data_IF_088935773936
#
_entry.id   IF_088935773936
#
_cell.length_a   1.000
_cell.length_b   1.000
_cell.length_c   1.000
_cell.angle_alpha   90.00
_cell.angle_beta   90.00
_cell.angle_gamma   90.00
#
_symmetry.space_group_name_H-M   'P 1'
#
loop_
_entity.id
_entity.type
_entity.pdbx_description
1 polymer ?
#
# COMPACT_ATOMS: atom_id res chain seq x y z
N UNK A 1 -15.67 21.66 -10.56
CA UNK A 1 -15.53 21.93 -9.24
C UNK A 1 -14.11 21.35 -9.51
N UNK A 2 -13.04 22.64 -9.50
CA UNK A 2 -11.97 22.38 -9.92
C UNK A 2 -10.64 22.16 -8.75
N UNK A 3 -10.19 21.03 -9.22
CA UNK A 3 -9.10 20.22 -8.11
C UNK A 3 -8.13 21.18 -8.06
N UNK A 4 -7.78 21.80 -7.42
CA UNK A 4 -6.68 22.95 -6.70
C UNK A 4 -5.56 21.74 -6.09
N UNK A 5 -4.66 21.73 -6.98
CA UNK A 5 -3.29 21.66 -6.61
C UNK A 5 -3.26 21.02 -5.59
N UNK A 6 -2.93 19.30 -5.76
CA UNK A 6 -3.07 18.53 -4.93
C UNK A 6 -1.60 18.08 -4.05
N UNK A 7 -0.95 19.10 -4.69
CA UNK A 7 0.69 19.01 -3.90
C UNK A 7 0.80 20.09 -3.10
N UNK A 8 -0.39 20.98 -2.35
CA UNK A 8 -0.56 21.97 -1.31
C UNK A 8 -1.46 21.19 -0.39
N UNK A 9 -1.99 19.77 -0.59
CA UNK A 9 -3.33 19.57 -0.09
C UNK A 9 -2.50 18.50 1.23
N UNK A 10 -2.20 18.65 2.69
CA UNK A 10 -1.82 18.78 3.65
C UNK A 10 -1.95 17.52 4.20
N UNK A 11 -3.49 17.30 4.06
CA UNK A 11 -4.09 16.07 5.09
C UNK A 11 -5.58 16.09 4.39
N UNK A 12 -5.64 14.69 4.13
CA UNK A 12 -7.34 14.18 3.83
C UNK A 12 -7.67 13.59 4.69
N UNK A 13 -8.87 14.30 5.32
CA UNK A 13 -9.59 13.46 6.16
C UNK A 13 -10.26 12.25 6.21
N UNK A 14 -9.99 11.46 6.61
CA UNK A 14 -10.81 9.96 6.77
C UNK A 14 -10.88 9.37 8.33
N UNK A 15 -12.29 9.23 8.79
CA UNK A 15 -12.27 9.39 10.01
C UNK A 15 -12.04 8.82 11.65
N UNK A 16 -10.35 8.75 11.49
CA UNK A 16 -9.73 8.04 12.68
C UNK A 16 -8.15 8.04 12.05
N UNK A 17 -7.21 8.48 12.82
CA UNK A 17 -5.96 8.80 13.09
C UNK A 17 -5.12 9.59 11.52
N UNK A 18 -4.08 10.49 12.40
CA UNK A 18 -3.55 11.32 11.44
C UNK A 18 -3.09 10.92 10.22
N UNK A 19 -2.99 9.49 9.32
CA UNK A 19 -2.52 9.08 7.75
C UNK A 19 -2.06 10.00 7.32
N UNK A 20 -0.55 10.51 7.53
CA UNK A 20 0.29 11.37 6.03
C UNK A 20 -0.29 10.76 5.23
N UNK A 21 -1.75 11.44 4.49
CA UNK A 21 -2.08 10.26 2.99
C UNK A 21 -2.30 11.51 2.12
N UNK A 22 -2.10 11.50 0.96
CA UNK A 22 -1.63 10.61 0.15
C UNK A 22 0.24 10.43 0.91
N UNK A 23 0.70 9.13 0.70
CA UNK A 23 2.17 9.20 1.25
C UNK A 23 3.21 10.07 0.67
N UNK A 24 3.97 10.20 1.49
CA UNK A 24 5.01 11.82 1.08
C UNK A 24 5.38 10.96 -0.14
N UNK A 25 5.98 9.86 -0.59
CA UNK A 25 7.53 9.33 -1.32
C UNK A 25 6.37 9.85 -2.62
N UNK A 26 4.76 9.30 -2.42
CA UNK A 26 3.96 9.11 -3.93
C UNK A 26 3.61 10.87 -4.20
N UNK A 27 3.57 11.81 -3.39
CA UNK A 27 3.21 12.89 -3.14
C UNK A 27 4.36 13.82 -4.21
N UNK A 28 5.52 13.22 -3.96
CA UNK A 28 7.00 13.82 -4.74
C UNK A 28 6.84 13.64 -5.95
N UNK A 29 6.07 12.28 -6.23
CA UNK A 29 6.13 11.90 -7.88
C UNK A 29 4.51 12.71 -8.97
N UNK A 30 4.22 13.59 -7.91
CA UNK A 30 3.43 14.47 -8.44
C UNK A 30 2.12 14.27 -8.53
N UNK A 31 1.17 15.15 -9.35
CA UNK A 31 -0.18 14.50 -9.04
C UNK A 31 -0.98 13.60 -10.04
N UNK A 32 -0.39 13.15 -11.04
CA UNK A 32 -0.75 11.91 -11.82
C UNK A 32 -0.55 10.34 -10.88
N UNK A 33 1.00 10.61 -10.24
CA UNK A 33 1.13 9.26 -9.44
C UNK A 33 -0.15 9.14 -8.28
N UNK A 34 0.09 10.53 -7.91
CA UNK A 34 -0.77 10.07 -6.33
C UNK A 34 -2.32 10.06 -6.79
N UNK A 35 -3.14 10.77 -7.93
CA UNK A 35 -4.33 10.41 -7.95
C UNK A 35 -4.56 8.96 -8.47
N UNK A 36 -3.16 8.54 -9.18
CA UNK A 36 -3.52 6.58 -9.59
C UNK A 36 -3.39 6.20 -8.45
N UNK A 37 -2.97 6.09 -7.42
CA UNK A 37 -2.86 5.89 -5.81
C UNK A 37 -3.59 5.75 -5.24
N UNK A 38 -4.59 6.78 -5.48
CA UNK A 38 -6.00 7.16 -4.64
C UNK A 38 -6.71 6.57 -5.20
N UNK A 39 -7.15 6.01 -6.31
CA UNK A 39 -7.93 5.49 -7.24
C UNK A 39 -7.79 4.03 -7.00
N UNK A 40 -6.60 3.56 -7.10
CA UNK A 40 -5.83 1.80 -6.56
C UNK A 40 -6.76 1.58 -5.34
N UNK A 41 -6.30 2.44 -4.08
CA UNK A 41 -6.74 2.10 -2.83
C UNK A 41 -8.64 2.53 -3.08
N UNK A 42 -9.01 3.18 -3.41
CA UNK A 42 -10.83 3.48 -3.53
C UNK A 42 -11.37 1.98 -4.24
N UNK A 43 -10.13 1.48 -5.20
CA UNK A 43 -10.75 0.00 -6.35
C UNK A 43 -10.46 -1.13 -5.30
N UNK A 44 -9.47 -1.22 -4.28
CA UNK A 44 -9.00 -2.22 -3.83
C UNK A 44 -9.77 -2.56 -2.35
N UNK A 45 -10.65 -1.23 -2.01
CA UNK A 45 -11.76 -1.34 -1.13
C UNK A 45 -12.88 -1.83 -1.34
N UNK A 46 -13.07 -2.34 -2.29
CA UNK A 46 -14.10 -3.06 -2.92
C UNK A 46 -14.04 -4.26 -3.95
N UNK A 47 -12.53 -4.37 -4.01
CA UNK A 47 -12.20 -5.78 -5.22
C UNK A 47 -11.56 -7.00 -4.32
N UNK A 48 -11.01 -6.18 -3.19
CA UNK A 48 -10.44 -7.12 -2.39
C UNK A 48 -8.61 -7.23 -3.11
N UNK A 49 -8.45 -6.70 -3.93
CA UNK A 49 -6.95 -6.56 -4.86
C UNK A 49 -6.53 -5.42 -5.05
N UNK A 50 -5.30 -5.29 -4.29
CA UNK A 50 -4.43 -4.11 -4.15
C UNK A 50 -3.28 -4.36 -5.59
N UNK A 51 -2.91 -3.83 -6.03
CA UNK A 51 -1.98 -3.65 -6.74
C UNK A 51 -0.85 -2.28 -6.69
N UNK A 52 -0.17 -2.32 -6.26
CA UNK A 52 0.73 -1.10 -6.19
C UNK A 52 2.49 -1.52 -6.82
N UNK A 53 2.22 -2.50 -7.76
CA UNK A 53 3.31 -2.67 -8.64
C UNK A 53 3.44 -1.50 -9.54
N UNK A 54 4.26 -0.91 -9.50
CA UNK A 54 4.98 0.47 -10.20
C UNK A 54 5.75 0.95 -9.70
N UNK A 55 6.71 1.51 -10.63
CA UNK A 55 8.14 1.96 -10.49
C UNK A 55 7.79 3.89 -10.21
N UNK A 56 6.42 3.73 -10.63
CA UNK A 56 6.02 5.02 -10.33
C UNK A 56 5.72 5.89 -9.07
N UNK A 57 5.64 4.59 -7.62
CA UNK A 57 5.59 5.41 -6.38
C UNK A 57 6.89 5.00 -5.79
N UNK A 58 7.55 4.72 -5.85
CA UNK A 58 9.12 4.04 -5.32
C UNK A 58 9.29 4.34 -3.86
N UNK A 59 7.99 3.48 -3.19
CA UNK A 59 7.66 3.14 -1.96
C UNK A 59 9.02 2.28 -0.82
N UNK A 60 9.20 3.07 0.00
CA UNK A 60 10.23 2.49 1.03
C UNK A 60 9.31 1.97 2.15
N UNK A 61 8.02 2.22 2.38
CA UNK A 61 7.05 1.69 3.17
C UNK A 61 5.59 1.76 2.70
N UNK A 62 4.32 1.51 3.52
CA UNK A 62 3.06 1.01 2.89
C UNK A 62 1.92 2.08 3.98
N UNK A 63 1.28 3.50 4.13
CA UNK A 63 0.90 3.83 5.21
C UNK A 63 -0.69 3.86 4.47
N UNK A 64 -1.22 2.92 4.59
CA UNK A 64 -2.70 2.84 4.53
C UNK A 64 -3.46 1.77 5.56
N UNK A 65 -4.60 3.07 5.32
CA UNK A 65 -5.27 2.32 6.91
C UNK A 65 -6.41 0.95 6.49
N UNK A 66 -5.06 -0.38 6.84
CA UNK A 66 -5.03 -1.27 6.65
C UNK A 66 -6.67 -1.93 7.10
N UNK A 67 -7.15 -1.58 8.16
CA UNK A 67 -8.36 -1.89 8.70
C UNK A 67 -9.18 -1.96 7.68
N UNK A 68 -9.55 -0.94 6.93
CA UNK A 68 -10.31 -0.82 5.54
C UNK A 68 -9.93 -2.07 4.58
N UNK A 69 -9.01 -2.21 4.47
CA UNK A 69 -8.30 -3.86 3.33
C UNK A 69 -8.77 -4.91 4.21
N UNK A 70 -9.31 -5.10 5.32
CA UNK A 70 -9.37 -6.83 6.26
C UNK A 70 -10.11 -7.56 5.15
N UNK A 71 -10.15 -7.13 4.23
CA UNK A 71 -10.93 -8.17 2.85
C UNK A 71 -10.02 -8.34 1.99
N UNK A 72 -8.73 -8.09 2.50
CA UNK A 72 -7.54 -7.78 0.56
C UNK A 72 -7.18 -9.41 0.98
N UNK A 73 -7.73 -9.92 -0.55
CA UNK A 73 -6.69 -11.25 -0.65
C UNK A 73 -5.45 -11.15 -1.50
N UNK A 74 -5.42 -10.10 -2.27
CA UNK A 74 -4.46 -10.10 -3.11
C UNK A 74 -3.20 -8.89 -2.98
N UNK A 75 -2.15 -8.69 -2.35
CA UNK A 75 -1.34 -7.80 -2.81
C UNK A 75 -0.40 -7.90 -3.29
N UNK A 76 -0.15 -6.93 -4.42
CA UNK A 76 1.44 -6.94 -5.40
C UNK A 76 1.96 -5.80 -4.56
N UNK A 77 3.27 -5.74 -4.07
CA UNK A 77 4.00 -4.40 -3.84
C UNK A 77 5.59 -4.25 -4.53
N UNK A 78 5.13 -5.40 -5.87
CA UNK A 78 6.92 -5.63 -6.59
C UNK A 78 7.03 -4.79 -7.56
N UNK A 79 8.40 -4.50 -7.68
CA UNK A 79 9.26 -3.46 -8.12
C UNK A 79 9.46 -1.50 -7.19
N UNK A 80 9.42 -2.23 -5.98
CA UNK A 80 9.12 -0.95 -5.19
C UNK A 80 10.40 -1.02 -4.50
N UNK A 81 10.81 -0.15 -3.22
CA UNK A 81 12.16 -0.12 -2.70
C UNK A 81 12.17 -0.55 -0.61
N UNK A 82 10.33 -1.54 -0.70
CA UNK A 82 10.64 -1.76 0.69
C UNK A 82 12.14 -2.53 1.23
N UNK A 83 12.78 -1.92 2.08
CA UNK A 83 13.81 -2.68 2.95
C UNK A 83 13.39 -3.87 3.69
N UNK A 84 12.40 -2.93 4.55
CA UNK A 84 11.69 -4.09 5.63
C UNK A 84 10.01 -3.90 5.52
N UNK A 85 9.21 -4.81 5.98
CA UNK A 85 7.56 -4.86 5.75
C UNK A 85 6.93 -3.83 7.06
N UNK A 86 6.44 -2.86 6.97
CA UNK A 86 5.61 -2.70 8.56
C UNK A 86 4.76 -3.67 8.99
N UNK A 87 5.10 -3.83 10.47
CA UNK A 87 4.11 -4.78 11.42
C UNK A 87 2.58 -4.88 11.25
N UNK A 88 1.86 -3.80 10.70
CA UNK A 88 0.38 -3.43 10.13
C UNK A 88 -0.11 -4.47 9.42
N UNK A 89 1.18 -4.57 8.48
CA UNK A 89 0.70 -5.35 6.82
C UNK A 89 0.30 -7.13 7.45
N UNK A 90 0.97 -7.12 8.28
CA UNK A 90 0.01 -8.64 8.59
C UNK A 90 -0.96 -8.94 9.33
N UNK A 91 -1.67 -7.46 9.61
CA UNK A 91 -3.14 -7.83 9.97
C UNK A 91 -4.11 -7.83 8.52
N UNK A 92 -3.65 -8.00 7.55
CA UNK A 92 -4.34 -8.69 6.55
C UNK A 92 -4.42 -10.16 6.74
N UNK A 93 -5.48 -10.53 7.77
CA UNK A 93 -5.32 -12.15 7.53
C UNK A 93 -5.68 -13.10 6.66
N UNK A 94 -6.46 -12.05 5.87
CA UNK A 94 -7.12 -12.81 4.37
C UNK A 94 -6.72 -12.98 3.46
N UNK A 95 -5.46 -12.71 3.39
CA UNK A 95 -4.05 -12.33 2.37
C UNK A 95 -3.57 -13.43 2.12
N UNK A 96 -3.69 -13.63 0.77
CA UNK A 96 -3.78 -15.13 0.06
C UNK A 96 -2.49 -15.11 -0.90
N UNK A 97 -2.34 -13.84 -1.38
CA UNK A 97 -0.99 -13.68 -2.29
C UNK A 97 -0.50 -11.89 -2.18
N UNK A 98 0.52 -12.09 -1.90
CA UNK A 98 1.78 -11.44 -1.52
C UNK A 98 2.79 -10.81 -2.74
N UNK A 99 3.06 -10.48 -3.35
CA UNK A 99 4.27 -10.45 -4.12
C UNK A 99 4.91 -8.93 -3.85
N UNK A 100 6.57 -9.20 -3.39
CA UNK A 100 7.37 -8.30 -3.21
C UNK A 100 8.98 -8.36 -3.91
N UNK A 101 8.60 -9.02 -5.02
CA UNK A 101 9.79 -9.27 -6.22
C UNK A 101 10.23 -7.67 -6.83
N UNK A 102 11.79 -7.58 -7.08
CA UNK A 102 12.34 -6.20 -7.38
C UNK A 102 12.11 -5.28 -6.03
N UNK A 103 12.17 -6.16 -4.92
CA UNK A 103 12.09 -4.89 -3.76
C UNK A 103 13.48 -4.60 -2.89
N UNK A 104 13.98 -4.53 -1.81
CA UNK A 104 15.42 -4.32 -1.17
C UNK A 104 15.22 -5.24 0.38
N UNK A 105 14.10 -6.30 0.51
CA UNK A 105 14.33 -6.96 1.92
C UNK A 105 15.44 -7.70 1.80
N UNK A 106 15.94 -7.67 2.83
CA UNK A 106 17.38 -9.14 3.15
C UNK A 106 16.36 -9.91 3.88
N UNK A 107 15.14 -10.04 4.30
CA UNK A 107 14.44 -11.14 5.04
C UNK A 107 13.21 -11.00 5.33
N UNK A 108 12.23 -11.66 5.22
CA UNK A 108 11.25 -11.80 5.45
C UNK A 108 11.03 -11.72 7.74
N UNK A 109 10.70 -10.38 7.92
CA UNK A 109 9.96 -10.72 9.51
C UNK A 109 9.37 -12.15 9.75
N UNK A 110 9.53 -12.64 11.08
CA UNK A 110 8.96 -13.67 11.34
C UNK A 110 7.76 -13.38 11.31
N UNK A 111 6.45 -12.54 11.44
CA UNK A 111 5.41 -11.90 11.17
C UNK A 111 4.28 -12.45 10.47
N UNK A 112 5.43 -13.05 9.42
CA UNK A 112 4.92 -13.22 8.20
C UNK A 112 3.99 -14.50 8.16
N UNK A 113 4.31 -15.40 9.47
CA UNK A 113 3.27 -16.22 10.11
C UNK A 113 2.01 -15.81 10.12
N UNK A 114 1.10 -14.64 10.69
CA UNK A 114 0.15 -14.08 10.70
C UNK A 114 -0.31 -14.22 9.68
N UNK A 115 0.21 -14.28 8.66
CA UNK A 115 -0.82 -14.44 7.38
C UNK A 115 -1.04 -15.94 7.02
N UNK A 116 -2.17 -16.54 7.68
CA UNK A 116 -2.83 -17.42 7.85
C UNK A 116 -3.35 -18.14 7.01
N UNK A 117 -3.62 -17.45 5.91
CA UNK A 117 -4.61 -17.76 4.49
C UNK A 117 -3.18 -17.83 3.46
N UNK A 118 -2.29 -17.04 3.52
CA UNK A 118 -1.32 -16.79 2.62
C UNK A 118 -0.91 -18.21 1.86
N UNK A 119 -1.08 -17.87 0.07
CA UNK A 119 -0.99 -19.07 -0.12
C UNK A 119 0.26 -18.99 -1.29
N UNK A 120 0.27 -17.61 -1.82
CA UNK A 120 1.64 -17.69 -2.88
C UNK A 120 1.89 -16.53 -2.08
N UNK A 121 3.60 -16.43 -2.43
CA UNK A 121 4.40 -15.56 -1.77
C UNK A 121 6.01 -15.17 -2.92
N UNK A 122 5.86 -13.99 -3.50
CA UNK A 122 6.88 -13.72 -4.41
C UNK A 122 8.15 -12.92 -3.92
N UNK A 123 9.28 -13.07 -3.91
CA UNK A 123 10.02 -12.20 -3.10
C UNK A 123 11.36 -11.89 -4.08
#
# INVERSE_FOLDING_TARGET
>A
MEMGRIESLKTFWFDVDPITFPQRDICSEGPRPTLKFLRLLYEASRSGRLDLSSTEYSLQTLHIPIERFSALTELDLSGNYFSELPDYLFGLTDLRELSLEDNKLDALPGLINRLEHLRMLDL
#
